data_IF_757755642935
#
_entry.id   IF_757755642935
#
_cell.length_a   1.000
_cell.length_b   1.000
_cell.length_c   1.000
_cell.angle_alpha   90.00
_cell.angle_beta   90.00
_cell.angle_gamma   90.00
#
_symmetry.space_group_name_H-M   'P 1'
#
loop_
_entity.id
_entity.type
_entity.pdbx_description
1 polymer ?
#
# COMPACT_ATOMS: atom_id res chain seq x y z
N UNK A 1 -9.65 16.70 19.95
CA UNK A 1 -9.05 15.22 19.19
C UNK A 1 -7.74 14.60 20.16
N UNK A 2 -7.68 14.01 20.90
CA UNK A 2 -6.69 13.41 21.90
C UNK A 2 -5.45 13.36 21.73
N UNK A 3 -4.27 13.57 21.84
CA UNK A 3 -2.87 13.35 21.59
C UNK A 3 -2.75 11.43 20.71
N UNK A 4 -3.30 11.11 21.96
CA UNK A 4 -2.63 9.87 21.19
C UNK A 4 -3.68 9.10 20.38
N UNK A 5 -4.74 9.52 20.31
CA UNK A 5 -6.01 9.45 19.08
C UNK A 5 -5.05 10.14 17.47
N UNK A 6 -4.97 11.40 17.76
CA UNK A 6 -3.76 11.36 16.52
C UNK A 6 -2.38 10.89 16.61
N UNK A 7 -1.85 10.49 17.45
CA UNK A 7 -0.38 9.07 17.57
C UNK A 7 -0.89 7.87 16.75
N UNK A 8 -1.83 7.16 17.46
CA UNK A 8 -2.78 6.16 16.72
C UNK A 8 -2.59 6.23 14.83
N UNK A 9 -3.55 7.59 14.56
CA UNK A 9 -3.46 7.64 13.70
C UNK A 9 -2.57 7.86 12.58
N UNK A 10 -1.49 8.83 12.90
CA UNK A 10 -0.29 9.04 11.95
C UNK A 10 0.35 7.23 12.16
N UNK A 11 0.60 7.08 13.35
CA UNK A 11 1.47 5.50 12.95
C UNK A 11 -0.08 4.45 12.03
N UNK A 12 -0.78 4.82 12.01
CA UNK A 12 -1.67 3.87 10.71
C UNK A 12 -1.52 4.64 9.42
N UNK A 13 -1.46 5.81 9.30
CA UNK A 13 -1.12 6.18 8.25
C UNK A 13 0.27 6.06 7.44
N UNK A 14 1.19 6.08 8.87
CA UNK A 14 2.56 6.36 8.01
C UNK A 14 2.57 3.96 7.44
N UNK A 15 1.73 3.37 8.11
CA UNK A 15 1.87 1.90 7.59
C UNK A 15 1.27 2.04 6.53
N UNK A 16 0.04 2.45 5.63
CA UNK A 16 -0.68 2.24 4.75
C UNK A 16 0.70 3.06 3.89
N UNK A 17 1.17 4.10 3.88
CA UNK A 17 1.80 4.55 3.23
C UNK A 17 3.08 3.81 2.82
N UNK A 18 3.17 3.07 3.74
CA UNK A 18 4.42 1.79 3.70
C UNK A 18 3.88 0.63 2.52
N UNK A 19 2.49 0.35 2.77
CA UNK A 19 1.89 -0.78 2.12
C UNK A 19 2.12 -0.33 0.59
N UNK A 20 1.64 1.08 0.36
CA UNK A 20 1.54 1.49 -0.94
C UNK A 20 2.57 0.91 -1.46
N UNK A 21 3.83 1.30 -1.39
CA UNK A 21 5.37 1.18 -2.01
C UNK A 21 5.05 -0.23 -1.70
N UNK A 22 5.07 -1.08 -0.84
CA UNK A 22 5.34 -2.02 -1.06
C UNK A 22 4.66 -2.92 -2.44
N UNK A 23 3.24 -3.25 -2.51
CA UNK A 23 2.65 -3.57 -3.44
C UNK A 23 2.67 -2.82 -4.63
N UNK A 24 2.85 -1.57 -4.99
CA UNK A 24 3.87 -1.35 -6.53
C UNK A 24 5.07 -1.88 -6.56
N UNK A 25 5.23 -1.62 -5.72
CA UNK A 25 7.60 -2.51 -6.27
C UNK A 25 7.04 -3.77 -6.20
N UNK A 26 6.12 -4.80 -5.63
CA UNK A 26 5.63 -6.25 -6.12
C UNK A 26 5.02 -6.17 -7.61
N UNK A 27 3.97 -5.22 -7.89
CA UNK A 27 3.58 -5.20 -9.15
C UNK A 27 4.53 -4.99 -10.07
N UNK A 28 5.62 -4.39 -10.19
CA UNK A 28 6.66 -4.13 -11.34
C UNK A 28 7.60 -5.42 -10.87
N UNK A 29 7.98 -6.32 -10.11
CA UNK A 29 8.50 -7.38 -9.80
C UNK A 29 7.84 -8.60 -10.77
N UNK A 30 6.70 -8.57 -10.65
CA UNK A 30 5.57 -9.84 -10.74
C UNK A 30 5.19 -9.58 -12.30
N UNK A 31 5.14 -8.23 -13.09
CA UNK A 31 5.63 -7.75 -14.13
C UNK A 31 6.88 -8.36 -15.02
N UNK A 32 7.68 -8.18 -14.70
CA UNK A 32 9.10 -8.55 -15.04
C UNK A 32 9.68 -10.00 -14.95
N UNK A 33 8.69 -10.76 -13.92
CA UNK A 33 8.63 -12.06 -13.90
C UNK A 33 7.51 -13.08 -14.74
N UNK A 34 6.67 -12.11 -15.90
CA UNK A 34 5.90 -12.81 -16.58
C UNK A 34 4.63 -13.21 -16.15
N UNK A 35 4.44 -12.61 -14.56
CA UNK A 35 3.21 -12.97 -13.79
C UNK A 35 1.76 -11.67 -13.79
N UNK A 36 1.56 -11.02 -15.25
CA UNK A 36 1.21 -9.83 -15.43
C UNK A 36 -0.38 -10.14 -14.64
N UNK A 37 -0.83 -11.44 -14.29
CA UNK A 37 -2.30 -11.67 -13.86
C UNK A 37 -2.29 -10.99 -12.21
N UNK A 38 -0.97 -11.25 -11.56
CA UNK A 38 -0.70 -11.68 -10.58
C UNK A 38 -0.25 -9.92 -9.74
N UNK A 39 1.15 -9.57 -10.73
CA UNK A 39 0.88 -7.96 -10.93
C UNK A 39 0.16 -6.90 -10.79
N UNK A 40 -1.09 -7.50 -12.09
CA UNK A 40 -2.25 -6.04 -12.06
C UNK A 40 -2.94 -6.16 -10.13
N UNK A 41 -3.14 -7.85 -9.85
CA UNK A 41 -3.58 -7.52 -8.51
C UNK A 41 -2.86 -6.74 -7.56
N UNK A 42 -1.77 -6.80 -7.62
CA UNK A 42 -0.76 -6.17 -6.59
C UNK A 42 -0.81 -4.50 -6.50
N UNK A 43 -1.32 -3.71 -7.86
CA UNK A 43 -1.34 -2.54 -8.50
C UNK A 43 -2.92 -2.56 -7.83
N UNK A 44 -4.11 -2.64 -7.70
CA UNK A 44 -5.25 -3.03 -7.65
C UNK A 44 -5.39 -2.63 -6.27
N UNK A 45 -4.65 -3.35 -5.43
CA UNK A 45 -4.14 -3.49 -3.71
C UNK A 45 -3.47 -2.59 -3.12
N UNK A 46 -2.53 -1.55 -3.94
CA UNK A 46 -1.73 -0.61 -3.64
C UNK A 46 -2.58 0.92 -3.84
N UNK A 47 -3.52 0.91 -5.02
CA UNK A 47 -4.44 1.66 -5.14
C UNK A 47 -5.83 1.71 -3.94
N UNK A 48 -5.79 0.68 -3.39
CA UNK A 48 -6.92 0.59 -2.10
C UNK A 48 -6.36 1.25 -1.08
N UNK A 49 -4.97 0.90 -0.66
CA UNK A 49 -4.00 1.50 0.43
C UNK A 49 -4.12 2.91 0.51
N UNK A 50 -4.00 3.59 -0.58
CA UNK A 50 -3.84 4.90 -1.07
C UNK A 50 -5.52 5.74 -1.11
N UNK A 51 -6.29 4.76 -0.56
CA UNK A 51 -7.95 5.29 0.29
C UNK A 51 -7.65 5.45 1.38
N UNK A 52 -6.90 4.26 2.08
CA UNK A 52 -7.00 4.55 3.11
C UNK A 52 -6.19 5.08 4.19
N UNK A 53 -4.81 6.10 3.63
CA UNK A 53 -4.07 6.90 4.10
C UNK A 53 -4.67 8.30 3.66
#
# INVERSE_FOLDING_TARGET
MSQKVIELLNAARARELTAITQYMAQHYELEDSDYGKLGKKMKEIAIQEMKHA
#
